data_IF_413431199993
#
_entry.id   IF_413431199993
#
_cell.length_a   1.000
_cell.length_b   1.000
_cell.length_c   1.000
_cell.angle_alpha   90.00
_cell.angle_beta   90.00
_cell.angle_gamma   90.00
#
_symmetry.space_group_name_H-M   'P 1'
#
loop_
_entity.id
_entity.type
_entity.pdbx_description
1 polymer ?
#
# COMPACT_ATOMS: atom_id res chain seq x y z
N UNK A 1 -18.01 17.36 -10.12
CA UNK A 1 -17.40 15.85 -10.06
C UNK A 1 -16.90 15.79 -8.55
N UNK A 2 -17.75 15.20 -7.44
CA UNK A 2 -16.58 15.28 -6.42
C UNK A 2 -16.14 14.12 -6.50
N UNK A 3 -14.41 14.56 -6.31
CA UNK A 3 -13.96 13.55 -6.48
C UNK A 3 -14.48 11.86 -5.64
N UNK A 4 -14.17 10.74 -5.63
CA UNK A 4 -14.75 10.28 -4.96
C UNK A 4 -13.53 10.18 -4.05
N UNK A 5 -13.30 10.36 -2.69
CA UNK A 5 -12.33 9.71 -1.26
C UNK A 5 -11.57 8.45 -2.01
N UNK A 6 -10.16 8.41 -1.94
CA UNK A 6 -9.32 7.01 -1.97
C UNK A 6 -10.16 6.58 -0.93
N UNK A 7 -9.88 4.99 -0.67
CA UNK A 7 -10.05 4.01 0.37
C UNK A 7 -8.75 3.51 0.70
N UNK A 8 -7.85 3.81 1.78
CA UNK A 8 -6.76 3.52 2.13
C UNK A 8 -7.03 2.45 3.67
N UNK A 9 -6.54 1.03 3.10
CA UNK A 9 -6.85 0.53 3.94
C UNK A 9 -5.00 0.43 4.68
N UNK A 10 -5.35 0.20 5.98
CA UNK A 10 -3.62 -0.25 7.31
C UNK A 10 -3.95 -1.71 7.51
N UNK A 11 -2.75 -2.41 6.79
CA UNK A 11 -2.14 -4.09 7.24
C UNK A 11 -1.93 -3.72 8.35
N UNK A 12 -2.41 -4.31 9.68
CA UNK A 12 -1.81 -4.33 10.91
C UNK A 12 -1.67 -5.86 11.46
N UNK A 13 -1.16 -6.04 12.31
CA UNK A 13 -1.27 -7.25 12.97
C UNK A 13 -1.10 -6.92 14.32
N UNK A 14 -2.24 -8.10 14.72
CA UNK A 14 -3.38 -7.79 16.05
C UNK A 14 -2.05 -8.30 17.57
N UNK A 15 -1.09 -8.89 16.92
CA UNK A 15 -0.19 -9.67 18.28
C UNK A 15 1.22 -8.26 18.32
N UNK A 16 0.90 -6.86 17.75
CA UNK A 16 1.92 -6.05 18.08
C UNK A 16 1.35 -5.37 19.36
N UNK A 17 0.09 -5.79 19.46
CA UNK A 17 -0.63 -5.28 20.93
C UNK A 17 -0.66 -6.23 22.21
N UNK A 18 -0.32 -7.63 21.65
CA UNK A 18 -0.62 -8.23 22.68
C UNK A 18 0.44 -9.10 22.96
N UNK A 19 1.57 -9.14 23.80
CA UNK A 19 2.32 -10.59 24.38
C UNK A 19 4.00 -10.18 23.46
N UNK A 20 4.76 -10.18 24.12
CA UNK A 20 6.44 -10.47 24.43
C UNK A 20 7.44 -10.73 22.84
N UNK A 21 6.67 -9.55 22.04
CA UNK A 21 8.03 -9.24 20.97
C UNK A 21 9.23 -8.56 21.82
N UNK A 22 10.48 -8.70 21.00
CA UNK A 22 11.33 -7.64 22.07
C UNK A 22 11.50 -6.13 20.85
N UNK A 23 11.50 -5.69 21.66
CA UNK A 23 11.63 -3.61 21.51
C UNK A 23 12.66 -3.37 20.28
N UNK A 24 12.46 -3.35 19.13
CA UNK A 24 12.18 -1.95 19.01
C UNK A 24 10.56 -1.83 18.12
N UNK A 25 9.90 -3.18 18.21
CA UNK A 25 8.70 -3.10 16.35
C UNK A 25 7.64 -2.28 17.74
N UNK A 26 6.93 -2.52 19.00
CA UNK A 26 5.75 -2.62 19.55
C UNK A 26 5.73 -0.94 19.30
N UNK A 27 6.82 -0.39 20.08
CA UNK A 27 6.38 1.43 20.84
C UNK A 27 6.56 2.33 19.42
N UNK A 28 6.84 1.87 17.94
CA UNK A 28 6.88 2.41 16.60
C UNK A 28 5.68 2.04 15.91
N UNK A 29 5.20 1.16 15.98
CA UNK A 29 3.78 0.34 15.11
C UNK A 29 2.75 1.74 14.95
N UNK A 30 2.92 2.00 16.24
CA UNK A 30 1.42 2.62 16.71
C UNK A 30 1.57 4.34 16.60
N UNK A 31 2.77 4.96 16.81
CA UNK A 31 3.22 5.98 16.30
C UNK A 31 3.61 5.91 14.88
N UNK A 32 3.61 4.72 14.36
CA UNK A 32 3.95 4.73 12.46
C UNK A 32 2.38 4.73 11.81
N UNK A 33 1.24 4.47 12.69
CA UNK A 33 0.06 4.43 12.24
C UNK A 33 -0.48 6.01 12.58
N UNK A 34 -0.52 6.05 13.47
CA UNK A 34 -1.02 7.43 13.84
C UNK A 34 -0.75 8.42 13.10
N UNK A 35 0.88 8.04 12.73
CA UNK A 35 1.33 9.61 11.50
C UNK A 35 0.58 8.99 10.31
N UNK A 36 0.38 7.89 9.96
CA UNK A 36 0.17 7.58 8.52
C UNK A 36 -1.88 8.20 8.79
N UNK A 37 -2.34 7.72 9.73
CA UNK A 37 -3.82 8.01 9.77
C UNK A 37 -3.61 9.88 9.67
N UNK A 38 -3.12 10.66 10.22
CA UNK A 38 -2.98 11.84 9.87
C UNK A 38 -2.94 12.50 8.68
N UNK A 39 -1.35 11.31 8.13
CA UNK A 39 -1.77 12.16 6.30
C UNK A 39 -2.78 11.49 5.38
N UNK A 40 -3.29 10.38 6.07
CA UNK A 40 -4.58 10.06 5.14
C UNK A 40 -5.98 11.04 4.91
N UNK A 41 -6.12 11.19 6.41
CA UNK A 41 -7.08 12.63 6.62
C UNK A 41 -6.69 14.08 6.22
N UNK A 42 -5.95 14.33 6.08
CA UNK A 42 -5.18 15.55 5.64
C UNK A 42 -5.51 15.60 4.36
N UNK A 43 -5.64 14.50 3.80
CA UNK A 43 -6.51 14.40 1.66
C UNK A 43 -7.65 14.46 1.83
N UNK A 44 -8.50 14.19 3.20
CA UNK A 44 -10.27 13.18 3.05
C UNK A 44 -10.12 12.13 2.42
N UNK A 45 -9.41 11.32 2.29
CA UNK A 45 -8.94 9.65 2.47
C UNK A 45 -9.65 8.83 3.37
N UNK A 46 -10.72 8.25 2.80
CA UNK A 46 -11.06 7.10 4.27
C UNK A 46 -9.81 6.27 4.22
N UNK A 47 -9.97 5.97 5.84
CA UNK A 47 -9.00 5.25 6.59
C UNK A 47 -9.39 3.75 7.23
N UNK A 48 -9.40 2.79 6.52
CA UNK A 48 -9.67 1.47 7.13
C UNK A 48 -8.37 0.43 7.98
N UNK A 49 -8.84 0.17 9.32
CA UNK A 49 -7.78 -1.23 9.11
C UNK A 49 -7.89 -2.45 9.37
N UNK A 50 -7.18 -3.69 8.93
CA UNK A 50 -7.82 -4.60 8.80
C UNK A 50 -6.48 -5.46 9.23
N UNK A 51 -6.58 -6.43 9.87
CA UNK A 51 -5.84 -7.38 10.49
C UNK A 51 -5.23 -8.78 9.74
N UNK A 52 -4.05 -8.34 9.73
CA UNK A 52 -3.70 -9.79 9.09
C UNK A 52 -4.05 -11.43 9.43
N UNK A 53 -4.19 -11.10 10.42
CA UNK A 53 -5.11 -12.43 10.96
C UNK A 53 -6.23 -12.77 10.68
N UNK A 54 -7.32 -11.71 10.77
CA UNK A 54 -8.41 -11.80 9.89
C UNK A 54 -8.62 -11.97 8.52
N UNK A 55 -7.54 -11.39 7.65
CA UNK A 55 -7.75 -11.80 6.47
C UNK A 55 -6.91 -13.25 6.03
N UNK A 56 -6.16 -13.79 6.93
CA UNK A 56 -5.45 -15.20 7.17
C UNK A 56 -6.83 -16.40 6.82
N UNK A 57 -7.63 -15.92 8.47
CA UNK A 57 -8.77 -16.74 8.62
C UNK A 57 -9.77 -16.43 7.48
N UNK A 58 -9.68 -15.83 6.16
CA UNK A 58 -10.56 -15.14 5.27
C UNK A 58 -12.02 -14.80 6.12
N UNK A 59 -12.10 -14.14 7.10
CA UNK A 59 -12.85 -13.18 7.44
C UNK A 59 -13.75 -12.25 6.68
N UNK A 60 -14.79 -12.69 6.13
CA UNK A 60 -15.54 -11.89 4.77
C UNK A 60 -15.30 -10.16 5.15
N UNK A 61 -15.60 -9.67 6.09
CA UNK A 61 -15.87 -8.31 6.24
C UNK A 61 -14.25 -7.84 6.00
N UNK A 62 -13.11 -8.55 6.70
CA UNK A 62 -11.53 -8.16 6.60
C UNK A 62 -11.43 -8.14 5.25
N UNK A 63 -11.75 -9.25 4.42
CA UNK A 63 -10.94 -9.55 2.83
C UNK A 63 -12.10 -8.84 1.81
N UNK A 64 -13.53 -8.52 2.40
CA UNK A 64 -13.79 -7.68 1.23
C UNK A 64 -13.23 -5.59 1.72
N UNK A 65 -12.68 -5.58 3.03
CA UNK A 65 -12.46 -4.38 2.58
C UNK A 65 -10.92 -4.29 2.38
N UNK A 66 -10.22 -5.16 2.29
CA UNK A 66 -8.86 -5.24 1.87
C UNK A 66 -8.80 -5.27 0.27
N UNK A 67 -9.66 -5.92 -0.27
CA UNK A 67 -9.60 -6.49 -1.61
C UNK A 67 -10.42 -4.90 -2.29
N UNK A 68 -11.34 -4.22 -1.79
CA UNK A 68 -11.90 -3.41 -2.20
C UNK A 68 -11.14 -1.67 -1.97
N UNK A 69 -10.02 -1.88 -1.01
CA UNK A 69 -8.90 -0.69 -0.89
C UNK A 69 -8.45 -0.10 -2.25
N UNK A 70 -8.46 0.88 -1.97
CA UNK A 70 -7.52 1.78 -3.47
C UNK A 70 -6.16 1.95 -3.40
N UNK A 71 -5.80 1.64 -2.00
CA UNK A 71 -4.52 1.89 -1.37
C UNK A 71 -4.29 0.81 -0.26
N UNK A 72 -3.48 -0.17 -0.10
CA UNK A 72 -3.20 -0.76 1.00
C UNK A 72 -1.94 -0.44 1.45
N UNK A 73 -1.52 -0.19 2.90
CA UNK A 73 -0.30 0.21 3.11
C UNK A 73 0.28 -0.92 4.36
N UNK A 74 0.96 -1.45 4.02
CA UNK A 74 0.86 -2.84 5.09
C UNK A 74 3.09 -2.54 5.38
N UNK A 75 3.21 -3.14 7.01
CA UNK A 75 4.74 -3.30 7.48
C UNK A 75 4.99 -4.21 7.64
N UNK A 76 5.52 -4.78 6.74
CA UNK A 76 6.12 -6.30 6.50
C UNK A 76 7.92 -6.21 7.19
N UNK A 77 7.88 -5.35 7.82
CA UNK A 77 9.18 -5.44 9.08
C UNK A 77 9.64 -6.95 9.61
N UNK A 78 8.26 -7.55 10.24
CA UNK A 78 8.38 -8.79 10.81
C UNK A 78 8.80 -9.82 9.29
N UNK A 79 9.40 -10.66 9.25
CA UNK A 79 9.82 -11.56 8.42
C UNK A 79 8.96 -12.93 8.07
N UNK A 80 8.56 -13.19 9.35
CA UNK A 80 7.70 -14.21 9.94
C UNK A 80 6.36 -14.20 8.87
N UNK A 81 6.34 -12.95 8.73
CA UNK A 81 4.74 -12.10 8.21
C UNK A 81 4.73 -12.31 6.81
N UNK A 82 6.20 -11.71 6.24
CA UNK A 82 6.57 -11.70 4.69
C UNK A 82 5.38 -12.34 3.99
N UNK A 83 5.64 -14.08 3.74
CA UNK A 83 4.85 -15.15 3.07
C UNK A 83 3.36 -15.19 3.21
N UNK A 84 2.70 -14.60 4.52
CA UNK A 84 1.23 -14.21 4.12
C UNK A 84 0.92 -12.86 4.15
N UNK A 85 1.29 -11.66 4.00
CA UNK A 85 1.63 -10.58 3.05
C UNK A 85 1.39 -10.79 1.43
N UNK A 86 2.42 -11.52 1.22
CA UNK A 86 2.54 -11.70 -0.24
C UNK A 86 1.58 -12.38 -0.82
N UNK A 87 1.22 -13.59 -0.17
CA UNK A 87 -0.22 -14.59 -0.28
C UNK A 87 -1.36 -13.24 -0.78
N UNK A 88 -1.50 -12.42 -0.11
CA UNK A 88 -2.86 -11.72 0.20
C UNK A 88 -2.74 -10.80 -1.36
N UNK A 89 -1.56 -10.02 -0.95
CA UNK A 89 -0.82 -9.32 -2.48
C UNK A 89 -1.10 -9.81 -3.76
N UNK A 90 -0.92 -11.43 -3.92
CA UNK A 90 -0.94 -11.71 -5.41
C UNK A 90 -2.61 -11.83 -5.39
N UNK A 91 -3.17 -12.25 -4.59
CA UNK A 91 -4.81 -12.03 -5.02
C UNK A 91 -5.17 -10.49 -4.96
N UNK A 92 -4.79 -9.19 -4.70
CA UNK A 92 -4.88 -7.99 -5.17
C UNK A 92 -4.38 -7.76 -6.27
N UNK A 93 -3.98 -8.26 -6.78
CA UNK A 93 -2.52 -8.50 -8.45
C UNK A 93 -3.65 -9.07 -8.89
N UNK A 94 -4.43 -9.83 -8.88
CA UNK A 94 -5.23 -10.71 -9.52
C UNK A 94 -6.46 -10.33 -10.18
N UNK A 95 -6.85 -8.73 -9.67
CA UNK A 95 -7.83 -7.98 -10.03
C UNK A 95 -7.85 -6.45 -10.18
N UNK A 96 -6.47 -6.34 -10.64
CA UNK A 96 -5.92 -5.02 -10.79
C UNK A 96 -5.67 -3.95 -10.33
N UNK A 97 -5.89 -4.21 -9.15
CA UNK A 97 -5.78 -2.86 -7.78
C UNK A 97 -4.21 -3.52 -7.65
N UNK A 98 -3.35 -1.92 -7.54
CA UNK A 98 -1.63 -2.32 -7.74
C UNK A 98 -1.22 -0.92 -7.01
N UNK A 99 -1.66 0.01 -6.32
CA UNK A 99 -1.74 0.66 -5.31
C UNK A 99 -1.20 0.62 -3.89
N UNK A 100 -0.05 -0.52 -4.16
CA UNK A 100 0.06 -0.70 -2.29
C UNK A 100 1.30 -0.40 -1.77
N UNK A 101 1.36 0.31 -0.51
CA UNK A 101 2.65 0.97 -0.48
C UNK A 101 3.52 -0.11 0.79
N UNK A 102 4.60 -0.98 0.74
CA UNK A 102 5.06 -1.57 1.54
C UNK A 102 6.14 -0.90 2.27
N UNK A 103 5.91 -0.68 3.84
CA UNK A 103 6.81 -0.04 4.33
C UNK A 103 7.87 -1.35 5.29
N UNK A 104 8.94 -0.76 5.98
CA UNK A 104 9.73 -1.98 6.56
C UNK A 104 11.14 -1.13 6.91
N UNK A 105 10.92 -1.21 8.10
CA UNK A 105 11.61 -0.57 9.36
C UNK A 105 13.57 -0.88 8.98
N UNK A 106 13.83 0.39 8.67
CA UNK A 106 15.91 -0.30 7.76
C UNK A 106 16.13 -1.09 9.36
N UNK A 107 15.99 -1.78 10.47
CA UNK A 107 16.77 -2.78 11.13
C UNK A 107 15.96 -4.46 10.49
N UNK A 108 14.98 -4.22 10.00
CA UNK A 108 14.11 -5.32 8.83
C UNK A 108 15.49 -5.38 7.95
N UNK A 109 16.14 -5.00 7.32
CA UNK A 109 16.70 -5.45 6.03
C UNK A 109 17.85 -5.51 6.39
N UNK A 110 19.27 -5.95 6.21
CA UNK A 110 20.22 -6.18 6.24
C UNK A 110 21.20 -4.64 5.13
N UNK A 111 20.94 -4.74 3.87
CA UNK A 111 22.11 -4.34 2.67
C UNK A 111 20.62 -3.90 1.87
N UNK A 112 20.96 -3.02 0.72
CA UNK A 112 20.34 -2.14 0.00
C UNK A 112 19.92 -3.57 -1.58
N UNK A 113 20.52 -4.56 -0.96
CA UNK A 113 20.53 -5.88 -2.25
C UNK A 113 19.16 -6.57 -1.90
N UNK A 114 19.23 -6.82 -0.16
CA UNK A 114 17.84 -7.56 0.11
C UNK A 114 16.54 -6.56 0.18
N UNK A 115 16.39 -5.28 0.36
CA UNK A 115 15.33 -4.25 -0.71
C UNK A 115 15.19 -4.50 -2.00
N UNK A 116 16.27 -4.48 -3.01
CA UNK A 116 15.98 -4.93 -4.23
C UNK A 116 15.27 -6.37 -4.51
N UNK A 117 16.06 -7.34 -4.14
CA UNK A 117 15.56 -8.86 -3.68
C UNK A 117 14.06 -8.89 -3.27
N UNK A 118 13.84 -8.15 -2.70
CA UNK A 118 12.04 -8.19 -2.23
C UNK A 118 11.53 -7.48 -3.04
N UNK A 119 11.77 -6.13 -3.52
CA UNK A 119 10.78 -5.24 -4.22
C UNK A 119 10.62 -6.44 -5.52
N UNK A 120 11.70 -7.34 -6.42
CA UNK A 120 12.10 -7.79 -7.86
C UNK A 120 11.10 -9.00 -7.38
N UNK A 121 11.35 -9.74 -6.37
CA UNK A 121 10.50 -11.35 -6.46
C UNK A 121 8.89 -10.87 -5.78
N UNK A 122 8.62 -9.59 -5.09
CA UNK A 122 7.20 -9.36 -4.71
C UNK A 122 6.37 -8.90 -5.63
N UNK A 123 7.23 -8.08 -6.81
CA UNK A 123 6.56 -7.25 -7.43
C UNK A 123 5.98 -5.44 -7.01
N UNK A 124 6.96 -4.94 -5.93
CA UNK A 124 6.52 -4.49 -5.08
C UNK A 124 6.64 -3.07 -5.97
N UNK A 125 6.07 -2.66 -6.83
CA UNK A 125 6.30 -0.83 -6.96
C UNK A 125 6.04 0.18 -6.04
N UNK A 126 5.64 0.01 -4.55
CA UNK A 126 5.36 0.80 -3.31
C UNK A 126 6.37 0.45 -2.48
N UNK A 127 7.81 1.20 -2.56
CA UNK A 127 8.48 0.61 -1.19
C UNK A 127 8.93 1.68 -0.57
N UNK A 128 8.93 2.03 0.59
CA UNK A 128 9.49 2.70 1.64
C UNK A 128 9.95 2.17 3.34
N UNK A 129 11.55 2.21 2.78
CA UNK A 129 12.29 1.62 4.04
C UNK A 129 12.74 3.13 5.17
N UNK A 130 11.86 2.69 6.29
CA UNK A 130 12.08 3.75 7.21
C UNK A 130 12.97 3.43 8.76
N UNK A 131 13.28 4.74 9.39
CA UNK A 131 13.70 4.80 10.29
C UNK A 131 12.97 5.73 11.55
N UNK A 132 12.89 5.64 12.91
CA UNK A 132 12.55 6.23 13.70
C UNK A 132 13.55 6.99 14.70
N UNK A 133 13.62 7.87 14.71
CA UNK A 133 14.17 9.04 15.67
C UNK A 133 13.80 8.86 16.97
N UNK A 134 14.70 8.63 17.93
CA UNK A 134 13.80 8.44 19.04
C UNK A 134 14.04 9.96 19.52
N UNK A 135 15.23 10.79 19.85
CA UNK A 135 15.57 11.76 20.26
C UNK A 135 14.47 12.74 19.67
N UNK A 136 14.05 12.78 18.52
CA UNK A 136 13.27 14.04 17.50
C UNK A 136 11.91 13.48 17.70
N UNK A 137 11.71 12.38 17.78
CA UNK A 137 10.64 11.74 17.58
C UNK A 137 9.89 11.74 15.97
N UNK A 138 10.51 11.49 15.36
CA UNK A 138 10.26 11.41 13.80
C UNK A 138 10.39 10.60 13.30
N UNK A 139 10.10 9.74 11.93
CA UNK A 139 9.91 8.79 10.99
C UNK A 139 10.77 9.71 9.82
N UNK A 140 11.86 9.24 8.94
CA UNK A 140 12.90 9.11 8.27
C UNK A 140 12.47 7.84 6.97
N UNK A 141 12.32 8.46 5.72
CA UNK A 141 12.58 7.79 4.88
C UNK A 141 13.79 7.71 4.00
N UNK A 142 14.53 6.10 4.42
CA UNK A 142 16.15 6.08 4.89
C UNK A 142 15.73 5.24 3.28
N UNK A 143 15.01 5.22 2.61
CA UNK A 143 14.71 4.09 1.20
C UNK A 143 16.40 4.36 0.29
N UNK A 144 16.70 5.19 -0.14
CA UNK A 144 17.85 5.35 -0.45
C UNK A 144 18.99 6.34 0.25
N UNK A 145 19.79 5.29 1.08
CA UNK A 145 21.05 5.83 1.79
C UNK A 145 21.66 6.83 1.69
N UNK A 146 22.00 7.40 0.37
CA UNK A 146 22.39 8.37 0.05
C UNK A 146 22.27 9.71 0.04
N UNK A 147 20.59 9.47 0.40
CA UNK A 147 20.00 11.21 0.65
C UNK A 147 20.34 11.76 1.96
N UNK A 148 21.24 12.67 2.12
CA UNK A 148 21.33 13.36 3.02
C UNK A 148 20.64 15.06 2.83
N UNK A 149 20.03 15.81 3.88
CA UNK A 149 19.23 14.88 5.06
C UNK A 149 17.98 14.09 4.63
N UNK A 150 17.87 12.84 4.90
CA UNK A 150 17.34 12.09 4.70
C UNK A 150 15.37 12.20 4.98
N UNK A 151 14.83 12.40 3.99
CA UNK A 151 13.10 12.53 3.70
C UNK A 151 13.03 12.47 5.44
N UNK A 152 11.52 12.95 5.37
CA UNK A 152 10.86 12.92 6.27
C UNK A 152 9.69 11.86 5.78
N UNK A 153 9.53 10.34 6.44
CA UNK A 153 8.48 9.50 6.30
C UNK A 153 6.88 10.50 5.74
N UNK A 154 6.67 10.97 6.59
CA UNK A 154 5.15 12.20 6.38
C UNK A 154 5.15 12.71 4.56
N UNK A 155 6.62 13.56 4.30
CA UNK A 155 6.62 13.80 3.02
C UNK A 155 6.72 12.62 1.75
N UNK A 156 7.18 11.67 1.73
CA UNK A 156 7.20 10.13 0.75
C UNK A 156 5.84 9.60 0.81
N UNK A 157 5.12 9.53 2.12
CA UNK A 157 3.60 9.25 2.22
C UNK A 157 2.83 10.12 1.34
N UNK A 158 2.92 11.16 1.82
CA UNK A 158 2.19 11.98 0.86
C UNK A 158 2.62 12.19 -0.28
N UNK A 159 3.62 12.21 -1.16
CA UNK A 159 3.81 12.07 -2.26
C UNK A 159 3.09 11.08 -3.03
N UNK A 160 3.27 9.82 -2.29
CA UNK A 160 2.70 8.42 -2.51
C UNK A 160 1.10 8.34 -3.33
N UNK A 161 0.86 8.87 -1.92
CA UNK A 161 -1.06 8.83 -1.88
C UNK A 161 -1.36 9.62 -3.04
N UNK A 162 -0.59 10.97 -3.15
CA UNK A 162 -1.14 12.17 -4.48
C UNK A 162 -0.75 11.62 -5.61
N UNK A 163 0.37 10.49 -5.87
CA UNK A 163 0.90 10.13 -6.92
C UNK A 163 -0.20 8.86 -7.37
N UNK A 164 -0.65 8.02 -6.26
CA UNK A 164 -1.63 7.22 -6.20
C UNK A 164 -2.82 7.88 -6.75
N UNK A 165 -3.58 8.90 -6.23
CA UNK A 165 -4.53 9.56 -6.80
C UNK A 165 -4.48 9.88 -8.15
N UNK A 166 -3.24 10.21 -8.44
CA UNK A 166 -3.26 10.96 -10.33
C UNK A 166 -3.22 9.62 -10.83
N UNK A 167 -3.00 8.90 -10.75
CA UNK A 167 -2.51 7.13 -11.05
C UNK A 167 -3.74 6.92 -11.55
N UNK A 168 -4.77 6.99 -10.62
CA UNK A 168 -6.06 6.10 -10.70
C UNK A 168 -7.19 7.40 -11.40
N UNK A 169 -7.02 8.28 -11.40
CA UNK A 169 -8.01 9.16 -12.58
C UNK A 169 -7.54 9.04 -13.81
N UNK A 170 -5.96 8.94 -14.16
CA UNK A 170 -5.97 8.65 -15.29
C UNK A 170 -5.42 7.39 -15.96
N UNK A 171 -5.61 6.37 -14.73
CA UNK A 171 -6.26 4.92 -15.22
C UNK A 171 -7.46 4.90 -15.72
N UNK A 172 -8.71 4.88 -14.90
CA UNK A 172 -10.16 5.39 -14.81
C UNK A 172 -10.00 6.06 -16.50
N UNK A 173 -9.86 6.97 -16.76
CA UNK A 173 -9.74 7.54 -18.13
C UNK A 173 -9.04 6.98 -19.59
N UNK A 174 -8.03 6.25 -18.90
CA UNK A 174 -7.46 5.02 -20.00
C UNK A 174 -8.74 3.98 -20.46
N UNK A 175 -8.99 3.21 -18.80
CA UNK A 175 -9.96 2.35 -18.82
C UNK A 175 -11.79 2.56 -19.73
N UNK A 176 -11.89 3.80 -19.68
CA UNK A 176 -13.16 4.54 -19.65
C UNK A 176 -12.52 4.81 -21.38
N UNK A 177 -11.79 5.25 -22.35
CA UNK A 177 -11.55 5.29 -23.64
C UNK A 177 -11.67 3.91 -24.44
N UNK A 178 -10.55 3.15 -23.70
CA UNK A 178 -10.35 2.00 -23.65
C UNK A 178 -11.87 0.75 -24.17
N UNK A 179 -12.74 1.47 -23.46
CA UNK A 179 -14.56 0.43 -23.45
C UNK A 179 -15.37 1.51 -24.43
N UNK A 180 -14.80 2.89 -24.49
CA UNK A 180 -15.56 3.03 -25.92
C UNK A 180 -14.98 2.55 -27.29
N UNK A 181 -14.05 2.54 -27.30
CA UNK A 181 -13.07 2.03 -28.78
C UNK A 181 -13.36 0.60 -28.44
N UNK A 182 -13.42 0.03 -27.81
CA UNK A 182 -14.17 -1.71 -27.63
C UNK A 182 -15.62 -1.62 -28.27
N UNK A 183 -16.59 -1.13 -27.68
CA UNK A 183 -17.60 -0.83 -28.06
C UNK A 183 -17.71 -0.46 -29.53
N UNK A 184 -17.02 0.80 -30.31
CA UNK A 184 -17.06 1.20 -31.54
C UNK A 184 -16.84 0.16 -32.49
N UNK A 185 -15.86 -0.69 -31.82
CA UNK A 185 -15.43 -2.62 -32.86
C UNK A 185 -16.45 -2.93 -33.37
N UNK A 186 -17.38 -3.29 -31.64
CA UNK A 186 -18.01 -4.26 -31.73
C UNK A 186 -19.49 -3.78 -32.10
N UNK A 187 -19.61 -2.65 -32.66
CA UNK A 187 -20.97 -1.77 -33.23
C UNK A 187 -20.47 -1.73 -35.06
N UNK A 188 -19.14 -1.59 -34.52
CA UNK A 188 -18.82 -2.06 -36.84
C UNK A 188 -19.00 -2.84 -37.11
N UNK A 189 -18.55 -4.49 -36.51
CA UNK A 189 -18.72 -5.40 -36.40
C UNK A 189 -20.02 -6.17 -36.75
N UNK A 190 -20.60 -6.11 -36.19
CA UNK A 190 -22.48 -5.97 -36.18
C UNK A 190 -22.88 -5.68 -37.25
N UNK A 191 -22.51 -4.31 -37.65
CA UNK A 191 -23.25 -3.74 -39.03
C UNK A 191 -22.87 -4.34 -40.33
N UNK A 192 -21.56 -5.18 -40.43
CA UNK A 192 -20.91 -5.63 -41.24
C UNK A 192 -21.51 -7.15 -41.80
N UNK A 193 -22.15 -8.11 -40.42
CA UNK A 193 -23.18 -8.96 -40.43
C UNK A 193 -24.00 -8.79 -40.94
N UNK A 194 -24.56 -7.66 -41.44
CA UNK A 194 -26.42 -7.30 -41.70
C UNK A 194 -26.46 -6.93 -43.02
N UNK A 195 -25.07 -6.95 -43.73
CA UNK A 195 -25.53 -6.94 -45.35
C UNK A 195 -25.10 -8.50 -46.02
#
# INVERSE_FOLDING_TARGET
MTMSSLKVVLLTDSDSLNQNIPLPYKYYGQKLWETIQIIVNHFNYSCETVELNKLDFQEHESVNKFLNADIVIMDVTNQDRRPIFMYHKGNRESVDCVDDIVLIQASGVENDDAIEDLKTTCKIKQMIVYRYDEEKGVFYDVTTRTVKPSPLLKTSIKCFLKDAANSMQQGLATRYLNRLEKRKHEAHDSNAERK
#
